data_IF_564001555546
#
_entry.id   IF_564001555546
#
_cell.length_a   1.000
_cell.length_b   1.000
_cell.length_c   1.000
_cell.angle_alpha   90.00
_cell.angle_beta   90.00
_cell.angle_gamma   90.00
#
_symmetry.space_group_name_H-M   'P 1'
#
loop_
_entity.id
_entity.type
_entity.pdbx_description
1 polymer ?
#
# COMPACT_ATOMS: atom_id res chain seq x y z
N UNK A 1 -32.68 -5.99 8.59
CA UNK A 1 -31.57 -5.13 8.58
C UNK A 1 -31.75 -4.11 9.48
N UNK A 2 -30.68 -4.37 10.58
CA UNK A 2 -30.44 -3.70 12.08
C UNK A 2 -29.32 -2.37 11.61
N UNK A 3 -29.89 -1.40 11.08
CA UNK A 3 -28.95 -0.22 11.03
C UNK A 3 -28.56 0.28 12.42
N UNK A 4 -27.67 -0.01 12.24
CA UNK A 4 -26.62 0.70 13.81
C UNK A 4 -26.39 1.94 13.41
N UNK A 5 -27.01 2.99 14.25
CA UNK A 5 -27.62 4.80 13.40
C UNK A 5 -26.71 5.60 13.37
N UNK A 6 -25.33 5.32 14.08
CA UNK A 6 -24.20 6.88 14.29
C UNK A 6 -23.44 6.79 13.76
N UNK A 7 -22.88 5.75 12.79
CA UNK A 7 -21.98 5.53 11.64
C UNK A 7 -22.37 5.55 10.23
N UNK A 8 -23.77 5.15 10.21
CA UNK A 8 -24.14 5.05 8.76
C UNK A 8 -24.68 6.35 8.08
N UNK A 9 -24.96 7.01 8.94
CA UNK A 9 -25.53 8.39 9.00
C UNK A 9 -24.96 9.58 8.22
N UNK A 10 -23.99 9.88 8.07
CA UNK A 10 -22.72 10.47 7.70
C UNK A 10 -22.53 10.40 6.32
N UNK A 11 -22.24 8.85 6.28
CA UNK A 11 -21.88 7.93 5.01
C UNK A 11 -23.00 8.11 4.13
N UNK A 12 -24.19 8.22 4.10
CA UNK A 12 -25.01 8.28 3.41
C UNK A 12 -25.27 9.65 2.85
N UNK A 13 -24.95 10.84 3.85
CA UNK A 13 -25.17 12.05 3.78
C UNK A 13 -24.18 12.58 3.04
N UNK A 14 -22.82 12.05 2.96
CA UNK A 14 -21.67 12.37 2.16
C UNK A 14 -20.84 11.77 1.04
N UNK A 15 -21.83 10.51 0.79
CA UNK A 15 -21.06 8.80 0.11
C UNK A 15 -22.05 8.55 -0.77
N UNK A 16 -23.43 8.92 -0.58
CA UNK A 16 -25.02 7.85 -1.04
C UNK A 16 -25.75 8.62 -1.59
N UNK A 17 -26.52 8.95 -3.04
CA UNK A 17 -27.27 9.70 -3.23
C UNK A 17 -28.96 9.15 -3.41
N UNK A 18 -28.84 7.85 -2.85
CA UNK A 18 -30.01 6.99 -3.23
C UNK A 18 -29.31 5.50 -2.35
N UNK A 19 -28.98 5.10 -2.39
CA UNK A 19 -28.89 3.65 -1.82
C UNK A 19 -27.38 2.89 -1.08
N UNK A 20 -27.33 3.22 0.12
CA UNK A 20 -26.08 2.62 1.06
C UNK A 20 -26.52 0.84 1.77
N UNK A 21 -25.85 -0.51 0.49
CA UNK A 21 -25.90 -1.28 1.34
C UNK A 21 -25.27 -1.96 2.40
N UNK A 22 -25.84 -2.77 3.35
CA UNK A 22 -24.51 -3.10 4.64
C UNK A 22 -24.95 -4.10 4.82
N UNK A 23 -23.76 -5.28 4.55
CA UNK A 23 -23.62 -6.72 4.98
C UNK A 23 -22.41 -6.62 6.26
N UNK A 24 -22.27 -7.97 7.05
CA UNK A 24 -21.31 -8.49 8.19
C UNK A 24 -20.32 -7.69 7.35
N UNK A 25 -19.93 -7.91 6.48
CA UNK A 25 -18.40 -7.67 5.89
C UNK A 25 -18.09 -6.97 4.90
N UNK A 26 -19.20 -6.10 4.27
CA UNK A 26 -19.51 -5.15 3.26
C UNK A 26 -20.05 -3.84 3.60
N UNK A 27 -19.60 -3.07 2.88
CA UNK A 27 -20.67 -1.70 2.96
C UNK A 27 -20.24 -1.26 0.73
N UNK A 28 -21.43 -1.00 0.45
CA UNK A 28 -21.51 -0.54 -0.91
C UNK A 28 -22.22 0.82 -0.90
N UNK A 29 -21.87 1.81 -1.51
CA UNK A 29 -22.47 2.95 -1.95
C UNK A 29 -21.54 3.34 -3.13
N UNK A 30 -21.84 4.92 -3.56
CA UNK A 30 -21.79 5.43 -5.31
C UNK A 30 -20.35 5.64 -5.10
N UNK A 31 -19.73 6.11 -3.94
CA UNK A 31 -18.20 6.67 -4.30
C UNK A 31 -17.48 6.12 -2.69
N UNK A 32 -18.04 4.67 -2.09
CA UNK A 32 -17.13 3.90 -1.20
C UNK A 32 -17.38 2.92 -0.86
N UNK A 33 -16.48 1.72 -0.85
CA UNK A 33 -17.27 0.43 -0.99
C UNK A 33 -15.94 -0.45 0.17
N UNK A 34 -16.50 -1.24 1.33
CA UNK A 34 -15.52 -1.72 2.15
C UNK A 34 -16.11 -3.10 1.57
N UNK A 35 -14.84 -3.86 1.05
CA UNK A 35 -15.39 -5.26 0.86
C UNK A 35 -14.09 -6.28 2.00
N UNK A 36 -15.04 -7.22 2.50
CA UNK A 36 -13.94 -8.39 3.35
C UNK A 36 -13.66 -9.12 2.30
N UNK A 37 -12.14 -8.99 1.91
CA UNK A 37 -11.51 -10.24 0.98
C UNK A 37 -9.92 -10.60 1.22
N UNK A 38 -9.75 -11.82 1.47
CA UNK A 38 -8.36 -12.33 1.43
C UNK A 38 -7.74 -11.96 0.01
N UNK A 39 -6.88 -10.78 0.13
CA UNK A 39 -5.87 -10.85 -0.75
C UNK A 39 -4.87 -11.97 -1.47
N UNK A 40 -4.84 -12.79 -0.78
CA UNK A 40 -4.15 -14.02 -1.28
C UNK A 40 -5.47 -14.96 -2.09
N UNK A 41 -6.35 -15.11 -2.34
CA UNK A 41 -6.97 -15.43 -3.60
C UNK A 41 -7.78 -14.61 -4.30
N UNK A 42 -6.77 -14.08 -5.59
CA UNK A 42 -7.38 -13.25 -6.40
C UNK A 42 -8.61 -13.43 -7.02
N UNK A 43 -9.15 -14.69 -7.09
CA UNK A 43 -10.12 -15.39 -7.97
C UNK A 43 -11.36 -15.01 -7.12
N UNK A 44 -11.46 -15.43 -5.51
CA UNK A 44 -12.35 -14.56 -4.62
C UNK A 44 -12.66 -12.76 -4.70
N UNK A 45 -11.24 -12.09 -4.72
CA UNK A 45 -11.00 -11.05 -4.68
C UNK A 45 -11.37 -10.12 -6.21
N UNK A 46 -11.22 -10.61 -7.27
CA UNK A 46 -10.99 -9.99 -8.90
C UNK A 46 -12.90 -10.46 -9.01
N UNK A 47 -13.80 -11.36 -8.77
CA UNK A 47 -15.47 -11.93 -8.58
C UNK A 47 -15.86 -10.55 -7.73
N UNK A 48 -15.75 -10.50 -6.41
CA UNK A 48 -16.07 -9.45 -5.70
C UNK A 48 -15.80 -7.87 -5.84
N UNK A 49 -14.74 -7.61 -6.14
CA UNK A 49 -14.40 -6.14 -6.89
C UNK A 49 -15.31 -6.01 -8.42
N UNK A 50 -15.26 -6.75 -9.40
CA UNK A 50 -16.75 -6.65 -9.73
C UNK A 50 -18.08 -6.66 -9.86
N UNK A 51 -18.08 -7.36 -8.46
CA UNK A 51 -19.87 -6.96 -8.13
C UNK A 51 -20.15 -6.06 -7.37
N UNK A 52 -18.94 -5.34 -7.08
CA UNK A 52 -18.98 -3.82 -6.38
C UNK A 52 -18.75 -2.52 -7.76
N UNK A 53 -18.78 -3.34 -8.76
CA UNK A 53 -18.94 -2.37 -9.80
C UNK A 53 -17.66 -1.74 -10.42
N UNK A 54 -16.25 -2.15 -9.67
CA UNK A 54 -15.16 -2.01 -10.33
C UNK A 54 -14.73 -1.21 -11.79
N UNK A 55 -14.94 -0.24 -12.50
CA UNK A 55 -14.02 -0.13 -13.73
C UNK A 55 -12.79 -0.33 -14.08
N UNK A 56 -12.65 -1.42 -14.80
CA UNK A 56 -11.08 -1.07 -15.36
C UNK A 56 -10.67 -0.19 -16.39
N UNK A 57 -11.65 -0.04 -16.97
CA UNK A 57 -11.29 1.18 -17.88
C UNK A 57 -10.70 2.43 -17.39
N UNK A 58 -10.70 2.71 -16.16
CA UNK A 58 -10.29 3.59 -15.15
C UNK A 58 -8.58 3.93 -14.98
N UNK A 59 -8.54 4.81 -14.76
CA UNK A 59 -7.04 5.12 -14.24
C UNK A 59 -7.25 4.83 -12.80
N UNK A 60 -6.69 3.87 -12.26
CA UNK A 60 -6.55 3.41 -11.08
C UNK A 60 -5.47 3.40 -10.01
N UNK A 61 -5.55 4.43 -8.87
CA UNK A 61 -4.52 4.20 -7.86
C UNK A 61 -4.66 3.10 -6.70
N UNK A 62 -3.96 2.21 -6.80
CA UNK A 62 -3.97 1.17 -6.01
C UNK A 62 -2.73 1.67 -4.59
N UNK A 63 -3.25 0.97 -3.50
CA UNK A 63 -2.63 2.02 -1.98
C UNK A 63 -1.83 0.04 -1.41
N UNK A 64 -0.96 -0.03 -1.13
CA UNK A 64 -0.57 -1.34 -0.43
C UNK A 64 0.05 -0.40 0.97
N UNK A 65 -0.13 -0.49 2.17
CA UNK A 65 0.81 0.23 3.07
C UNK A 65 0.84 -0.35 4.46
N UNK A 66 1.71 -1.03 4.24
CA UNK A 66 2.10 -2.25 4.91
C UNK A 66 1.42 -3.50 4.80
N UNK A 67 1.67 -3.94 3.94
CA UNK A 67 0.29 -5.18 3.26
C UNK A 67 1.22 -6.26 2.81
N UNK A 68 1.83 -5.91 1.79
CA UNK A 68 2.39 -6.88 0.82
C UNK A 68 3.62 -8.17 1.57
N UNK A 69 3.99 -7.47 2.77
CA UNK A 69 5.32 -8.02 3.79
C UNK A 69 4.73 -9.24 4.32
N UNK A 70 3.52 -8.96 4.59
CA UNK A 70 2.15 -10.39 5.50
C UNK A 70 1.99 -11.35 4.58
N UNK A 71 2.43 -11.37 3.32
CA UNK A 71 2.18 -12.11 2.06
C UNK A 71 2.92 -13.18 2.14
N UNK A 72 2.87 -14.50 1.16
CA UNK A 72 4.38 -14.76 0.88
C UNK A 72 4.80 -14.27 -0.24
N UNK A 73 5.82 -14.70 -0.80
CA UNK A 73 6.38 -13.60 -2.20
C UNK A 73 5.48 -13.88 -3.54
N UNK A 74 4.97 -15.55 -3.57
CA UNK A 74 4.17 -15.71 -4.47
C UNK A 74 3.06 -15.14 -4.36
N UNK A 75 2.23 -15.05 -3.47
CA UNK A 75 0.77 -14.51 -3.20
C UNK A 75 1.04 -13.27 -3.01
N UNK A 76 1.77 -11.92 -2.88
CA UNK A 76 2.25 -10.68 -3.15
C UNK A 76 2.23 -10.22 -4.78
N UNK A 77 3.28 -11.19 -5.30
CA UNK A 77 3.81 -11.05 -7.00
C UNK A 77 2.07 -11.57 -7.31
N UNK A 78 1.33 -12.51 -7.05
CA UNK A 78 0.19 -12.76 -8.08
C UNK A 78 -0.36 -11.80 -7.65
N UNK A 79 -1.12 -10.59 -6.59
CA UNK A 79 -1.45 -9.52 -6.35
C UNK A 79 -0.90 -8.23 -7.37
N UNK A 80 0.40 -7.82 -7.61
CA UNK A 80 1.10 -7.06 -8.24
C UNK A 80 0.40 -7.11 -9.76
N UNK A 81 0.60 -8.81 -9.83
CA UNK A 81 0.64 -8.89 -11.63
C UNK A 81 -0.62 -8.60 -11.75
N UNK A 82 -1.84 -9.03 -11.01
CA UNK A 82 -3.13 -9.30 -11.52
C UNK A 82 -3.83 -7.78 -11.75
N UNK A 83 -3.58 -6.35 -10.46
CA UNK A 83 -3.20 -5.05 -10.77
C UNK A 83 -2.89 -5.17 -12.49
N UNK A 84 -1.39 -5.34 -12.70
CA UNK A 84 -1.31 -4.66 -14.11
C UNK A 84 -2.05 -5.28 -15.28
N UNK A 85 -2.01 -6.81 -15.22
CA UNK A 85 -2.82 -7.21 -15.85
C UNK A 85 -4.51 -6.67 -16.28
N UNK A 86 -5.04 -6.38 -15.11
CA UNK A 86 -6.60 -6.15 -15.44
C UNK A 86 -6.72 -4.37 -15.68
N UNK A 87 -5.65 -3.77 -15.36
CA UNK A 87 -5.83 -2.49 -15.40
C UNK A 87 -4.64 -1.76 -16.64
N UNK A 88 -5.03 -1.22 -17.53
CA UNK A 88 -4.02 -0.82 -18.56
C UNK A 88 -3.82 1.09 -18.15
N UNK A 89 -4.54 1.50 -17.42
CA UNK A 89 -3.94 3.01 -16.53
C UNK A 89 -3.87 2.75 -15.17
N UNK A 90 -2.84 2.57 -14.82
CA UNK A 90 -2.66 2.34 -13.02
C UNK A 90 -1.46 3.11 -12.58
N UNK A 91 -1.66 3.31 -11.37
CA UNK A 91 -0.40 3.11 -10.50
C UNK A 91 -0.57 2.42 -9.45
N UNK A 92 0.88 1.62 -8.78
CA UNK A 92 0.46 1.13 -7.43
C UNK A 92 1.66 1.83 -6.55
N UNK A 93 0.94 1.99 -5.31
CA UNK A 93 2.04 3.06 -4.28
C UNK A 93 1.91 1.53 -2.97
N UNK A 94 3.29 1.16 -2.91
CA UNK A 94 3.70 0.16 -1.86
C UNK A 94 4.79 0.92 -0.61
N UNK A 95 4.12 1.05 0.57
CA UNK A 95 4.83 1.08 1.60
C UNK A 95 5.77 0.15 2.62
N UNK A 96 6.26 -0.19 2.57
CA UNK A 96 6.68 -1.42 3.72
C UNK A 96 7.94 -1.26 4.13
N UNK A 97 8.54 -2.67 4.61
CA UNK A 97 10.35 -2.71 4.99
C UNK A 97 10.77 -2.84 3.46
N UNK A 98 12.36 -2.40 3.74
CA UNK A 98 13.58 -2.47 3.12
C UNK A 98 14.77 -2.63 3.58
N UNK A 99 15.66 -3.13 3.03
CA UNK A 99 17.05 -3.36 3.57
C UNK A 99 16.74 -4.33 5.05
N UNK A 100 16.03 -4.86 4.68
CA UNK A 100 16.09 -6.02 5.90
C UNK A 100 17.14 -7.27 5.87
N UNK A 101 18.38 -7.34 4.86
CA UNK A 101 19.21 -8.10 5.35
C UNK A 101 20.37 -8.22 6.23
N UNK A 102 20.23 -6.92 6.62
CA UNK A 102 21.51 -6.44 7.71
C UNK A 102 21.09 -7.21 9.13
N UNK A 103 21.93 -6.44 10.46
CA UNK A 103 21.66 -6.68 11.70
C UNK A 103 20.43 -5.98 12.11
N UNK A 104 20.10 -5.00 11.74
CA UNK A 104 18.94 -4.27 12.25
C UNK A 104 17.59 -4.54 11.38
N UNK A 105 17.61 -4.72 10.13
CA UNK A 105 16.43 -5.35 10.00
C UNK A 105 16.17 -6.86 10.29
N UNK A 106 17.33 -7.79 10.75
CA UNK A 106 17.03 -9.17 11.69
C UNK A 106 16.72 -9.09 13.11
N UNK A 107 17.19 -7.71 13.71
CA UNK A 107 16.37 -7.74 15.46
C UNK A 107 15.34 -7.45 14.73
N UNK A 108 14.44 -6.26 13.97
CA UNK A 108 13.24 -5.95 13.40
C UNK A 108 12.42 -7.37 13.08
N UNK A 109 12.74 -7.93 12.20
CA UNK A 109 12.18 -9.87 12.51
C UNK A 109 11.87 -10.00 13.65
N UNK A 110 13.12 -10.66 14.64
CA UNK A 110 13.37 -11.46 15.41
C UNK A 110 12.08 -10.39 16.55
N UNK A 111 11.79 -9.41 16.42
CA UNK A 111 10.83 -8.71 17.43
C UNK A 111 9.67 -8.84 16.78
N UNK A 112 8.94 -9.10 15.98
CA UNK A 112 7.81 -9.03 15.03
C UNK A 112 7.22 -10.37 15.09
N UNK A 113 8.03 -11.20 15.34
CA UNK A 113 8.33 -12.97 15.50
C UNK A 113 8.04 -13.15 16.86
N UNK A 114 8.87 -12.53 17.68
CA UNK A 114 8.52 -12.55 19.61
C UNK A 114 6.84 -11.85 19.82
N UNK A 115 6.35 -11.37 18.67
CA UNK A 115 4.73 -11.20 19.45
C UNK A 115 3.68 -11.65 17.98
N UNK A 116 4.21 -13.02 17.49
CA UNK A 116 3.77 -13.81 16.75
C UNK A 116 2.96 -12.79 15.23
N UNK A 117 4.18 -12.34 14.85
CA UNK A 117 3.86 -11.14 13.41
C UNK A 117 4.58 -11.77 12.47
N UNK A 118 4.80 -12.53 12.07
CA UNK A 118 5.64 -13.25 10.59
C UNK A 118 5.60 -12.40 9.63
N UNK A 119 6.73 -11.57 9.26
CA UNK A 119 6.96 -10.89 7.75
C UNK A 119 6.92 -12.29 6.84
N UNK A 120 5.68 -12.84 6.14
CA UNK A 120 5.97 -14.31 5.39
C UNK A 120 7.13 -13.36 4.20
N UNK A 121 6.92 -12.74 3.71
CA UNK A 121 7.05 -11.75 2.04
C UNK A 121 8.83 -11.19 2.55
N UNK A 122 9.31 -11.42 3.87
CA UNK A 122 10.75 -10.55 4.28
C UNK A 122 11.82 -10.49 3.25
N UNK A 123 11.97 -11.59 2.57
CA UNK A 123 12.54 -12.37 1.28
C UNK A 123 12.26 -11.16 0.08
N UNK A 124 11.86 -10.60 0.27
CA UNK A 124 11.65 -9.91 -0.89
C UNK A 124 12.24 -8.08 -0.95
N UNK A 125 12.00 -7.77 0.50
CA UNK A 125 12.35 -6.52 1.35
C UNK A 125 13.83 -6.07 0.98
N UNK A 126 14.37 -6.72 0.56
CA UNK A 126 16.29 -7.08 0.93
C UNK A 126 16.67 -5.57 0.32
N UNK A 127 16.37 -4.58 -0.70
CA UNK A 127 16.94 -3.34 -1.05
C UNK A 127 16.05 -2.56 -2.06
N UNK A 128 15.78 -1.02 -1.90
CA UNK A 128 15.11 -0.53 -2.77
C UNK A 128 15.21 -1.13 -4.11
N UNK A 129 16.28 -1.97 -5.22
CA UNK A 129 16.33 -2.48 -6.21
C UNK A 129 15.59 -3.74 -6.26
N UNK A 130 15.46 -4.46 -5.28
CA UNK A 130 14.09 -5.59 -5.07
C UNK A 130 12.86 -5.05 -4.86
N UNK A 131 12.50 -4.39 -4.31
CA UNK A 131 11.10 -3.56 -4.48
C UNK A 131 10.40 -3.37 -5.85
N UNK A 132 11.94 -2.32 -7.09
CA UNK A 132 11.26 -2.00 -7.88
C UNK A 132 11.03 -3.03 -8.64
N UNK A 133 11.96 -4.08 -9.31
CA UNK A 133 12.35 -5.33 -9.53
C UNK A 133 10.78 -6.12 -9.49
N UNK A 134 10.17 -6.04 -8.39
CA UNK A 134 9.04 -7.30 -7.75
C UNK A 134 8.51 -6.25 -8.43
N UNK A 135 7.85 -5.32 -8.89
CA UNK A 135 6.71 -4.62 -9.78
C UNK A 135 7.33 -4.74 -11.43
N UNK A 136 8.48 -4.29 -11.80
CA UNK A 136 9.18 -4.58 -13.52
C UNK A 136 8.60 -6.40 -13.58
N UNK A 137 9.27 -6.91 -12.99
CA UNK A 137 8.78 -8.12 -13.00
C UNK A 137 7.26 -8.71 -13.08
N UNK A 138 6.79 -7.92 -12.68
CA UNK A 138 5.01 -8.24 -12.59
C UNK A 138 4.36 -7.75 -13.58
N UNK A 139 5.06 -6.88 -14.80
CA UNK A 139 4.81 -6.38 -16.17
C UNK A 139 4.03 -5.00 -15.42
N UNK A 140 4.89 -4.13 -14.72
CA UNK A 140 4.80 -2.37 -14.44
C UNK A 140 5.70 -2.15 -15.71
N UNK A 141 5.16 -1.10 -16.18
CA UNK A 141 6.08 -0.30 -16.97
C UNK A 141 7.12 0.72 -16.42
N UNK A 142 7.10 1.06 -15.47
CA UNK A 142 7.73 2.00 -14.84
C UNK A 142 7.57 1.69 -13.40
N UNK A 143 8.62 1.65 -12.16
CA UNK A 143 8.90 1.37 -11.41
C UNK A 143 9.86 1.99 -10.15
N UNK A 144 9.64 2.77 -9.27
CA UNK A 144 10.76 3.76 -8.19
C UNK A 144 10.52 3.46 -6.96
N UNK A 145 11.81 3.67 -6.17
CA UNK A 145 12.03 3.93 -4.24
C UNK A 145 12.80 4.64 -4.12
N UNK A 146 11.76 5.16 -2.89
CA UNK A 146 12.78 6.02 -2.00
C UNK A 146 12.92 5.13 -0.45
N UNK A 147 13.74 5.20 0.30
CA UNK A 147 13.78 4.65 1.49
C UNK A 147 13.46 6.36 2.23
N UNK A 148 12.64 5.70 3.09
CA UNK A 148 11.85 6.93 4.56
C UNK A 148 12.77 8.09 4.66
N UNK A 149 14.28 7.56 5.01
CA UNK A 149 15.05 8.73 5.09
C UNK A 149 14.97 9.49 3.91
N UNK A 150 15.11 9.05 3.25
CA UNK A 150 15.52 10.01 1.60
C UNK A 150 14.13 11.08 1.54
N UNK A 151 12.72 10.52 1.94
CA UNK A 151 11.59 10.91 1.47
C UNK A 151 11.53 12.49 2.64
N UNK A 152 11.75 12.09 4.52
CA UNK A 152 12.00 13.05 5.21
C UNK A 152 13.08 14.27 4.70
N UNK A 153 14.28 13.94 4.14
CA UNK A 153 15.32 14.49 3.84
C UNK A 153 14.95 15.65 2.88
N UNK A 154 13.80 15.16 2.09
CA UNK A 154 13.17 15.80 1.26
C UNK A 154 12.14 16.59 1.46
N UNK A 155 11.24 16.67 2.62
CA UNK A 155 10.25 17.36 3.40
C UNK A 155 10.75 18.57 3.44
N UNK A 156 9.92 19.83 3.43
CA UNK A 156 10.07 21.42 3.66
C UNK A 156 10.42 21.56 4.89
N UNK A 157 11.88 21.96 5.38
CA UNK A 157 12.54 22.96 5.98
C UNK A 157 11.65 23.08 7.31
N UNK A 158 10.08 23.73 7.03
CA UNK A 158 9.48 24.29 7.98
C UNK A 158 8.65 23.19 8.57
N UNK A 159 8.37 22.03 7.84
CA UNK A 159 7.39 20.86 8.48
C UNK A 159 8.73 19.88 9.48
N UNK A 160 9.58 20.05 8.89
CA UNK A 160 10.73 19.00 9.65
C UNK A 160 10.90 19.65 11.27
N UNK A 161 11.42 21.12 11.08
CA UNK A 161 10.90 21.83 12.68
C UNK A 161 9.70 21.73 13.26
N UNK A 162 8.83 22.24 12.57
CA UNK A 162 7.51 21.71 12.85
C UNK A 162 7.58 20.56 14.02
N UNK A 163 7.95 19.55 13.01
CA UNK A 163 7.33 17.78 13.74
C UNK A 163 8.62 17.96 14.92
N UNK A 164 9.67 18.17 14.75
CA UNK A 164 11.02 18.25 15.65
C UNK A 164 10.59 18.78 16.98
N UNK A 165 9.64 19.86 16.55
CA UNK A 165 9.39 20.85 18.22
C UNK A 165 8.21 19.77 19.32
N UNK A 166 8.15 19.28 18.74
CA UNK A 166 6.39 18.47 19.05
C UNK A 166 7.06 17.59 20.18
N UNK A 167 8.13 16.65 20.13
CA UNK A 167 8.49 15.71 20.76
C UNK A 167 10.58 15.86 20.83
N UNK A 168 11.05 16.15 21.98
CA UNK A 168 12.44 15.99 21.82
C UNK A 168 12.84 14.32 21.57
N UNK A 169 13.62 14.34 20.94
CA UNK A 169 14.66 13.36 20.28
C UNK A 169 15.98 13.13 20.68
N UNK A 170 16.37 12.52 21.63
CA UNK A 170 17.84 12.24 21.39
C UNK A 170 18.47 11.83 21.03
N UNK A 171 18.35 10.55 20.54
CA UNK A 171 18.37 9.12 19.73
C UNK A 171 18.48 9.36 18.14
N UNK A 172 18.79 10.33 17.94
CA UNK A 172 18.28 10.36 16.10
C UNK A 172 18.87 9.30 15.03
N UNK A 173 20.06 9.15 15.73
CA UNK A 173 20.71 7.68 14.74
C UNK A 173 19.99 6.70 14.94
N UNK A 174 19.26 6.63 15.91
CA UNK A 174 17.67 5.29 15.88
C UNK A 174 16.38 5.60 15.00
N UNK A 175 16.28 6.89 14.91
CA UNK A 175 15.01 7.25 14.16
C UNK A 175 15.49 7.11 12.24
N UNK A 176 17.28 7.54 11.99
CA UNK A 176 17.82 7.17 11.08
C UNK A 176 17.65 5.75 10.67
N UNK A 177 18.39 5.08 11.58
CA UNK A 177 18.47 3.57 11.33
C UNK A 177 16.70 2.91 11.24
N UNK A 178 15.61 3.48 11.80
CA UNK A 178 14.43 3.12 11.05
C UNK A 178 14.12 3.13 9.98
N UNK A 179 14.28 4.76 9.67
CA UNK A 179 13.96 5.24 8.06
C UNK A 179 14.30 4.90 7.22
N UNK A 180 15.56 4.27 7.34
CA UNK A 180 16.45 3.12 6.00
C UNK A 180 15.54 2.32 6.23
N UNK A 181 15.14 1.34 6.62
CA UNK A 181 14.64 0.24 6.72
C UNK A 181 12.96 0.51 6.32
N UNK A 182 12.18 1.44 5.96
CA UNK A 182 11.22 1.57 5.57
C UNK A 182 11.48 2.47 4.08
N UNK A 183 10.31 1.44 2.75
CA UNK A 183 10.34 2.34 1.77
C UNK A 183 8.91 2.65 1.45
N UNK A 184 8.92 3.78 0.58
CA UNK A 184 8.29 3.87 -0.70
C UNK A 184 8.37 3.48 -1.59
N UNK A 185 7.44 2.71 -2.88
CA UNK A 185 8.19 2.35 -3.99
C UNK A 185 6.59 2.50 -4.67
N UNK A 186 7.23 3.17 -5.93
CA UNK A 186 5.26 3.24 -6.87
C UNK A 186 5.69 2.77 -8.20
N UNK A 187 4.87 2.11 -8.73
CA UNK A 187 5.20 1.66 -10.22
C UNK A 187 3.75 2.17 -11.38
N UNK A 188 4.08 2.25 -12.23
CA UNK A 188 2.96 2.85 -13.14
C UNK A 188 3.12 1.55 -14.64
N UNK A 189 2.00 2.06 -14.67
CA UNK A 189 1.40 1.63 -16.71
C UNK A 189 0.56 2.83 -16.87
N UNK A 190 0.94 3.42 -18.25
CA UNK A 190 -0.08 4.61 -18.92
C UNK A 190 -0.36 4.19 -19.75
N UNK A 191 -1.26 3.29 -20.12
CA UNK A 191 -1.83 3.22 -21.60
C UNK A 191 -2.63 4.52 -22.33
N UNK A 192 -3.24 5.52 -21.17
CA UNK A 192 -3.86 6.52 -21.52
C UNK A 192 -2.97 7.71 -21.90
N UNK A 193 -1.56 7.48 -21.22
CA UNK A 193 -0.90 8.47 -21.65
C UNK A 193 -0.73 10.40 -20.43
N UNK A 194 -1.51 9.27 -19.69
CA UNK A 194 -1.39 10.76 -18.59
C UNK A 194 -0.62 11.52 -17.82
N UNK A 195 1.02 11.00 -18.55
CA UNK A 195 2.29 11.12 -17.90
C UNK A 195 2.57 10.83 -16.50
N UNK A 196 1.75 9.58 -16.24
CA UNK A 196 2.49 9.10 -14.72
C UNK A 196 3.60 8.58 -14.47
N UNK A 197 4.36 8.61 -15.66
CA UNK A 197 5.53 8.28 -15.68
C UNK A 197 6.43 9.50 -15.04
N UNK A 198 6.01 10.54 -15.50
CA UNK A 198 6.52 11.89 -14.72
C UNK A 198 6.55 12.38 -12.96
N UNK A 199 5.36 11.66 -12.54
CA UNK A 199 5.50 10.95 -11.21
C UNK A 199 6.49 10.72 -10.01
N UNK A 200 6.95 11.81 -9.31
CA UNK A 200 7.64 11.24 -8.15
C UNK A 200 7.22 11.75 -6.94
N UNK A 201 7.66 11.33 -6.01
CA UNK A 201 7.83 11.68 -4.36
C UNK A 201 8.91 12.72 -4.33
#
# INVERSE_FOLDING_TARGET
MRTKPPLSKPLIETHSTDSLLLDANSLDSDRYCLIGADLRDISSLDEKLKKFHLNTELPTVFVSECVLVYMSPSHSSNLVRWASDTFHTAMFINYEQVNMGDRFGQVMIENLQHRNCNLAGVEVCQSLDSQRERFLRSAWEHADALDMMTVYSMLPQEDVERIERLEFLDEKELLQQLLQHYSICWATKDKLNLGLVHLAF
#
